data_IF_710111864095
#
_entry.id   IF_710111864095
#
_cell.length_a   1.000
_cell.length_b   1.000
_cell.length_c   1.000
_cell.angle_alpha   90.00
_cell.angle_beta   90.00
_cell.angle_gamma   90.00
#
_symmetry.space_group_name_H-M   'P 1'
#
loop_
_entity.id
_entity.type
_entity.pdbx_description
1 polymer ?
#
# COMPACT_ATOMS: atom_id res chain seq x y z
N UNK A 1 26.64 1.05 21.03
CA UNK A 1 26.35 0.29 19.85
C UNK A 1 25.11 0.95 19.46
N UNK A 2 24.87 1.50 18.47
CA UNK A 2 23.62 1.92 18.32
C UNK A 2 22.54 0.91 18.04
N UNK A 3 21.36 0.66 18.84
CA UNK A 3 20.41 -0.31 19.11
C UNK A 3 19.43 -0.45 17.61
N UNK A 4 19.90 -1.45 16.81
CA UNK A 4 18.77 -2.18 15.88
C UNK A 4 17.54 -2.13 16.38
N UNK A 5 16.68 -1.27 16.20
CA UNK A 5 15.41 -1.64 15.98
C UNK A 5 15.66 -2.90 15.15
N UNK A 6 14.36 -4.07 15.81
CA UNK A 6 14.53 -5.21 14.82
C UNK A 6 14.09 -4.79 13.17
N UNK A 7 14.38 -4.58 12.03
CA UNK A 7 13.37 -4.98 10.85
C UNK A 7 12.26 -5.00 11.18
N UNK A 8 11.60 -3.69 11.07
CA UNK A 8 10.00 -3.75 10.91
C UNK A 8 10.01 -4.37 9.77
N UNK A 9 9.18 -5.58 10.09
CA UNK A 9 8.78 -6.64 9.31
C UNK A 9 7.65 -5.97 8.32
N UNK A 10 7.95 -5.58 7.05
CA UNK A 10 7.50 -5.04 5.81
C UNK A 10 5.97 -5.52 5.74
N UNK A 11 4.47 -5.14 6.28
CA UNK A 11 3.46 -5.67 5.73
C UNK A 11 3.16 -5.57 4.47
N UNK A 12 2.12 -6.06 4.29
CA UNK A 12 1.18 -5.94 3.20
C UNK A 12 0.10 -5.04 3.03
N UNK A 13 0.05 -4.24 2.33
CA UNK A 13 -0.98 -3.08 2.12
C UNK A 13 -1.71 -3.13 0.98
N UNK A 14 -3.38 -2.91 1.29
CA UNK A 14 -4.21 -2.96 -0.05
C UNK A 14 -4.09 -1.44 -0.45
N UNK A 15 -4.49 -1.47 -1.53
CA UNK A 15 -4.31 0.53 -1.85
C UNK A 15 -5.16 0.13 -2.99
N UNK A 16 -6.25 0.50 -2.83
CA UNK A 16 -7.67 0.87 -3.41
C UNK A 16 -8.29 2.06 -4.12
N UNK A 17 -8.75 2.44 -5.15
CA UNK A 17 -9.08 3.72 -5.85
C UNK A 17 -10.04 3.72 -5.17
N UNK A 18 -11.01 4.82 -4.75
CA UNK A 18 -11.91 5.09 -3.90
C UNK A 18 -12.93 5.44 -5.14
N UNK A 19 -12.44 6.63 -6.46
CA UNK A 19 -13.37 6.90 -7.49
C UNK A 19 -12.19 6.87 -8.57
N UNK A 20 -11.32 7.23 -8.69
CA UNK A 20 -10.96 6.83 -10.20
C UNK A 20 -9.20 6.13 -10.17
N UNK A 21 -9.46 5.34 -11.13
CA UNK A 21 -8.61 4.70 -11.20
C UNK A 21 -7.04 5.12 -11.71
N UNK A 22 -6.89 6.46 -12.11
CA UNK A 22 -5.75 7.30 -12.60
C UNK A 22 -5.24 7.94 -11.36
N UNK A 23 -5.36 7.80 -10.42
CA UNK A 23 -5.35 8.26 -8.76
C UNK A 23 -4.24 7.00 -8.44
N UNK A 24 -4.83 5.63 -8.37
CA UNK A 24 -3.85 5.02 -8.30
C UNK A 24 -3.14 4.56 -9.13
N UNK A 25 -2.93 4.72 -10.21
CA UNK A 25 -1.61 4.55 -11.40
C UNK A 25 -1.05 5.51 -10.78
N UNK A 26 -0.92 7.15 -10.74
CA UNK A 26 0.12 7.79 -9.71
C UNK A 26 0.38 7.56 -8.50
N UNK A 27 -0.09 7.03 -8.17
CA UNK A 27 0.20 6.77 -6.51
C UNK A 27 1.69 5.17 -6.84
N UNK A 28 1.24 4.29 -7.63
CA UNK A 28 2.14 3.55 -8.00
C UNK A 28 3.33 3.90 -8.79
N UNK A 29 3.54 5.14 -9.36
CA UNK A 29 4.47 5.59 -10.02
C UNK A 29 5.37 6.59 -8.84
N UNK A 30 4.08 6.91 -7.61
CA UNK A 30 5.12 7.55 -6.72
C UNK A 30 6.10 6.47 -6.05
N UNK A 31 5.12 4.93 -5.65
CA UNK A 31 5.59 4.08 -4.80
C UNK A 31 6.85 3.32 -5.90
N UNK A 32 7.01 3.45 -7.26
CA UNK A 32 8.07 3.59 -7.67
C UNK A 32 9.46 4.18 -7.73
N UNK A 33 9.37 5.17 -7.41
CA UNK A 33 10.28 6.40 -6.88
C UNK A 33 10.89 5.84 -5.50
N UNK A 34 9.89 5.22 -4.63
CA UNK A 34 10.10 5.18 -3.05
C UNK A 34 11.37 3.94 -2.26
N UNK A 35 12.32 3.93 -2.19
CA UNK A 35 13.11 2.94 -2.00
C UNK A 35 12.71 2.03 -0.66
N UNK A 36 12.05 0.98 -0.55
CA UNK A 36 11.45 0.21 0.52
C UNK A 36 9.92 0.38 0.05
N UNK A 37 9.19 0.09 -0.39
CA UNK A 37 7.80 0.07 -0.84
C UNK A 37 7.97 -1.09 -1.82
N UNK A 38 7.85 -2.32 -1.45
CA UNK A 38 7.63 -3.26 -3.50
C UNK A 38 5.87 -3.16 -3.85
N UNK A 39 5.52 -3.18 -5.33
CA UNK A 39 4.16 -3.30 -5.08
C UNK A 39 4.35 -5.03 -5.33
N UNK A 40 3.53 -5.67 -4.52
CA UNK A 40 3.30 -7.35 -4.84
C UNK A 40 2.20 -8.00 -5.56
N UNK A 41 1.33 -7.28 -5.84
CA UNK A 41 0.10 -7.48 -6.35
C UNK A 41 -0.73 -6.67 -7.10
N UNK A 42 -1.51 -6.47 -8.48
CA UNK A 42 -2.48 -5.52 -9.04
C UNK A 42 -3.44 -6.13 -9.65
N UNK A 43 -3.95 -5.69 -9.00
CA UNK A 43 -5.66 -6.07 -8.72
C UNK A 43 -6.35 -5.40 -10.29
N UNK A 44 -6.85 -5.72 -11.16
CA UNK A 44 -7.61 -4.82 -12.17
C UNK A 44 -8.62 -5.32 -13.05
N UNK A 45 -9.26 -5.65 -13.83
CA UNK A 45 -9.27 -5.78 -15.26
C UNK A 45 -8.82 -5.54 -15.81
N UNK A 46 -8.76 -6.58 -16.51
CA UNK A 46 -7.73 -7.00 -17.80
C UNK A 46 -7.88 -5.91 -18.94
N UNK A 47 -8.81 -5.44 -19.21
CA UNK A 47 -9.51 -3.91 -20.21
C UNK A 47 -8.88 -3.02 -19.94
N UNK A 48 -8.35 -2.45 -18.62
CA UNK A 48 -8.80 -1.11 -17.96
C UNK A 48 -8.08 -0.99 -17.18
N UNK A 49 -7.75 -0.05 -16.05
CA UNK A 49 -6.97 0.95 -15.01
C UNK A 49 -6.73 -0.27 -14.04
N UNK A 50 -6.12 -0.92 -13.12
CA UNK A 50 -6.43 -1.32 -12.02
C UNK A 50 -6.91 -0.72 -10.88
N UNK A 51 -8.39 -0.80 -10.48
CA UNK A 51 -8.77 -0.43 -9.02
C UNK A 51 -8.12 -0.69 -8.14
N UNK A 52 -7.22 -1.91 -7.58
CA UNK A 52 -6.83 -2.28 -6.38
C UNK A 52 -5.05 -2.49 -6.85
N UNK A 53 -4.37 -2.15 -5.63
CA UNK A 53 -3.01 -2.40 -5.75
C UNK A 53 -2.90 -3.23 -4.19
N UNK A 54 -1.51 -4.24 -3.98
CA UNK A 54 -1.03 -4.72 -2.74
C UNK A 54 0.19 -4.55 -2.85
N UNK A 55 0.44 -4.03 -1.74
CA UNK A 55 1.66 -3.24 -1.70
C UNK A 55 2.37 -3.70 -0.53
N UNK A 56 3.49 -3.79 -0.04
CA UNK A 56 4.56 -4.35 1.43
C UNK A 56 5.65 -3.48 1.01
N UNK A 57 5.59 -2.85 2.64
CA UNK A 57 6.17 -2.11 2.86
C UNK A 57 6.09 -1.56 4.88
N UNK A 58 7.22 -1.01 4.98
CA UNK A 58 7.29 -0.77 6.53
C UNK A 58 5.54 0.02 7.01
N UNK A 59 5.47 -0.34 8.23
CA UNK A 59 4.43 0.48 8.61
C UNK A 59 4.44 2.03 8.99
N UNK A 60 5.37 2.22 9.44
CA UNK A 60 5.20 3.92 9.25
C UNK A 60 5.58 4.29 7.82
N UNK A 61 5.79 3.72 6.86
CA UNK A 61 5.58 4.13 5.40
C UNK A 61 4.30 3.99 4.50
N UNK A 62 3.95 3.03 5.32
CA UNK A 62 2.58 2.87 4.71
C UNK A 62 1.50 3.76 5.59
N UNK A 63 1.49 3.91 6.65
CA UNK A 63 0.58 5.20 7.55
C UNK A 63 1.22 6.64 6.75
N UNK A 64 2.07 6.87 6.44
CA UNK A 64 2.39 8.25 5.88
C UNK A 64 1.32 8.23 4.42
N UNK A 65 1.96 7.29 3.23
CA UNK A 65 0.85 6.98 2.35
C UNK A 65 -0.45 7.29 2.11
N UNK A 66 -0.59 6.44 3.63
CA UNK A 66 -2.17 6.49 3.77
C UNK A 66 -2.70 7.84 3.96
N UNK A 67 -2.25 8.64 4.80
CA UNK A 67 -2.45 9.86 5.11
C UNK A 67 -2.30 10.88 3.61
N UNK A 68 -1.55 10.70 2.97
CA UNK A 68 -1.22 11.42 1.65
C UNK A 68 -2.19 11.23 0.69
N UNK A 69 -2.73 9.98 0.88
CA UNK A 69 -3.80 9.52 -0.37
C UNK A 69 -5.21 9.30 0.46
N UNK A 70 -5.41 9.73 1.84
CA UNK A 70 -6.59 9.58 2.15
C UNK A 70 -8.04 9.92 1.47
N UNK A 71 -7.83 11.15 1.14
CA UNK A 71 -9.01 11.71 0.45
C UNK A 71 -8.98 10.87 -1.13
N UNK A 72 -8.16 10.34 -1.93
CA UNK A 72 -8.32 9.80 -3.11
C UNK A 72 -8.16 8.52 -3.57
N UNK A 73 -7.30 7.32 -2.08
CA UNK A 73 -7.48 6.38 -2.57
C UNK A 73 -7.59 5.65 -0.78
N UNK A 74 -7.72 4.34 -0.75
CA UNK A 74 -8.06 3.74 0.83
C UNK A 74 -6.63 2.84 0.72
N UNK A 75 -6.11 3.24 1.82
CA UNK A 75 -5.14 1.95 2.06
C UNK A 75 -5.83 1.32 3.38
N UNK A 76 -5.59 -0.09 3.57
CA UNK A 76 -5.92 -0.85 4.72
C UNK A 76 -4.68 -1.89 4.45
N UNK A 77 -4.25 -2.42 5.49
CA UNK A 77 -3.59 -3.37 5.90
C UNK A 77 -4.26 -4.83 5.31
N UNK A 78 -3.46 -5.36 4.39
CA UNK A 78 -3.79 -6.82 3.89
C UNK A 78 -3.26 -7.85 5.23
N UNK A 79 -3.95 -8.00 6.08
CA UNK A 79 -3.56 -9.03 7.43
C UNK A 79 -5.17 -9.95 7.80
N UNK A 80 -5.53 -10.86 7.86
CA UNK A 80 -5.96 -11.71 7.80
C UNK A 80 -7.42 -11.12 8.94
N UNK A 81 -8.04 -10.79 8.89
CA UNK A 81 -9.17 -10.89 10.29
C UNK A 81 -8.70 -11.74 11.02
N UNK A 82 -8.20 -10.94 12.17
CA UNK A 82 -7.80 -11.31 13.42
C UNK A 82 -9.32 -11.75 14.38
N UNK A 83 -10.37 -12.76 13.89
CA UNK A 83 -11.63 -13.00 14.64
C UNK A 83 -11.09 -13.58 16.40
N UNK A 84 -10.22 -12.54 16.71
CA UNK A 84 -9.92 -12.50 18.34
C UNK A 84 -11.62 -12.99 19.22
N UNK A 85 -11.78 -14.58 19.30
CA UNK A 85 -12.54 -15.05 20.01
C UNK A 85 -12.85 -14.16 21.19
#
# INVERSE_FOLDING_TARGET
MPASLPPASPGRYIVRAASDDNELVRFLATLSAEPGVQVVDLIGPSSGPPHTAVVETDAPTAERLRQQTLDQLTIEPDQPLSLSD
#
